data_IF_542661086714
#
_entry.id   IF_542661086714
#
_cell.length_a   1.000
_cell.length_b   1.000
_cell.length_c   1.000
_cell.angle_alpha   90.00
_cell.angle_beta   90.00
_cell.angle_gamma   90.00
#
_symmetry.space_group_name_H-M   'P 1'
#
loop_
_entity.id
_entity.type
_entity.pdbx_description
1 polymer ?
#
# COMPACT_ATOMS: atom_id res chain seq x y z
N UNK A 1 -4.33 9.02 21.90
CA UNK A 1 -4.36 10.15 20.92
C UNK A 1 -5.29 10.08 19.82
N UNK A 2 -5.67 10.90 19.30
CA UNK A 2 -6.49 10.42 18.02
C UNK A 2 -5.52 10.75 16.77
N UNK A 3 -5.43 9.84 15.87
CA UNK A 3 -4.54 9.58 14.70
C UNK A 3 -5.07 9.79 13.55
N UNK A 4 -4.86 10.86 12.52
CA UNK A 4 -5.52 10.88 11.02
C UNK A 4 -4.97 9.87 10.00
N UNK A 5 -5.54 8.86 9.79
CA UNK A 5 -5.06 7.55 8.76
C UNK A 5 -5.49 7.85 7.10
N UNK A 6 -4.95 8.11 6.59
CA UNK A 6 -5.40 8.09 5.00
C UNK A 6 -5.36 6.79 4.29
N UNK A 7 -5.96 5.91 3.30
CA UNK A 7 -6.14 5.03 2.81
C UNK A 7 -6.97 5.10 1.49
N UNK A 8 -6.37 4.30 0.57
CA UNK A 8 -6.82 4.28 -0.79
C UNK A 8 -7.81 2.98 -0.97
N UNK A 9 -9.14 3.52 -1.75
CA UNK A 9 -10.11 2.78 -1.79
C UNK A 9 -10.35 1.86 -3.22
N UNK A 10 -9.15 2.45 -3.63
CA UNK A 10 -9.33 2.25 -5.57
C UNK A 10 -10.14 2.70 -6.49
N UNK A 11 -10.18 4.16 -6.12
CA UNK A 11 -11.25 5.19 -6.16
C UNK A 11 -10.66 6.78 -5.91
N UNK A 12 -10.61 6.58 -4.58
CA UNK A 12 -10.49 8.02 -3.72
C UNK A 12 -9.74 7.69 -2.41
N UNK A 13 -9.14 8.56 -2.02
CA UNK A 13 -8.31 8.78 -0.22
C UNK A 13 -9.61 8.98 0.58
N UNK A 14 -9.38 7.81 1.08
CA UNK A 14 -10.49 7.85 2.75
C UNK A 14 -9.70 8.01 4.07
N UNK A 15 -10.36 9.24 4.81
CA UNK A 15 -9.44 9.21 6.07
C UNK A 15 -10.40 8.36 7.06
N UNK A 16 -9.78 8.17 7.85
CA UNK A 16 -10.45 7.66 9.60
C UNK A 16 -9.38 8.40 10.40
N UNK A 17 -10.44 8.14 12.06
CA UNK A 17 -9.67 8.30 13.13
C UNK A 17 -8.99 6.89 13.96
N UNK A 18 -8.18 6.85 13.97
CA UNK A 18 -7.62 5.78 14.63
C UNK A 18 -7.34 6.60 16.61
N UNK A 19 -7.88 5.75 17.38
CA UNK A 19 -7.21 5.80 18.53
C UNK A 19 -6.32 5.36 19.10
N UNK A 20 -4.80 5.69 19.20
CA UNK A 20 -4.28 5.30 20.12
C UNK A 20 -3.92 5.64 21.13
N UNK A 21 -3.40 4.42 22.31
CA UNK A 21 -3.24 4.49 23.64
C UNK A 21 -2.02 4.29 24.01
N UNK A 22 -0.78 4.99 24.22
CA UNK A 22 0.77 4.63 24.36
C UNK A 22 0.68 3.34 25.56
N UNK A 23 1.25 2.37 24.98
CA UNK A 23 1.53 1.32 26.50
C UNK A 23 2.24 1.63 27.35
N UNK A 24 1.38 1.11 28.52
CA UNK A 24 2.69 1.05 30.06
C UNK A 24 4.15 0.77 29.36
N UNK A 25 5.01 1.53 30.10
CA UNK A 25 6.52 1.24 30.03
C UNK A 25 7.08 1.55 31.23
N UNK A 26 8.20 1.08 31.20
CA UNK A 26 9.21 0.74 32.85
C UNK A 26 9.94 1.73 32.62
N UNK A 27 10.13 2.74 33.56
CA UNK A 27 11.23 4.00 33.88
C UNK A 27 10.84 4.75 32.82
N UNK A 28 12.26 5.43 31.92
CA UNK A 28 12.19 6.75 31.25
C UNK A 28 12.36 5.84 29.91
N UNK A 29 11.59 6.05 28.77
CA UNK A 29 11.77 5.65 27.37
C UNK A 29 11.95 6.77 26.50
N UNK A 30 13.34 6.80 25.64
CA UNK A 30 13.38 8.04 24.46
C UNK A 30 12.13 8.22 24.08
N UNK A 31 11.46 8.99 23.72
CA UNK A 31 10.53 9.60 22.72
C UNK A 31 10.41 8.85 21.32
N UNK A 32 11.52 8.44 20.89
CA UNK A 32 11.59 7.97 19.60
C UNK A 32 11.76 6.15 19.84
N UNK A 33 11.64 6.01 20.86
CA UNK A 33 11.51 4.28 20.86
C UNK A 33 9.68 4.39 21.38
N UNK A 34 8.68 5.17 21.38
CA UNK A 34 7.24 5.40 21.19
C UNK A 34 7.02 5.15 20.00
N UNK A 35 5.63 4.18 19.72
CA UNK A 35 4.99 3.89 18.22
C UNK A 35 4.33 5.09 17.47
N UNK A 36 4.32 6.46 18.09
CA UNK A 36 4.03 7.74 17.86
C UNK A 36 4.21 8.36 18.54
N UNK A 37 5.41 9.05 18.02
CA UNK A 37 5.89 10.55 18.31
C UNK A 37 5.46 11.88 17.34
N UNK A 38 4.99 12.99 18.44
CA UNK A 38 3.87 14.12 17.48
C UNK A 38 5.11 15.21 16.80
N UNK A 39 4.98 15.38 16.18
CA UNK A 39 5.69 16.27 14.67
C UNK A 39 6.59 16.97 15.53
N UNK A 40 6.18 17.93 16.75
CA UNK A 40 6.65 19.62 16.71
C UNK A 40 8.04 18.59 17.80
N UNK A 41 8.44 17.22 17.77
CA UNK A 41 9.57 16.83 18.63
C UNK A 41 10.77 16.77 17.62
N UNK A 42 10.33 16.89 16.75
CA UNK A 42 11.53 16.43 15.51
C UNK A 42 12.48 17.83 15.21
N UNK A 43 14.00 17.75 15.35
CA UNK A 43 14.10 19.07 14.71
C UNK A 43 13.73 19.67 13.34
N UNK A 44 14.24 20.82 13.03
CA UNK A 44 13.71 21.38 11.41
C UNK A 44 14.80 20.01 10.23
N UNK A 45 15.80 19.88 10.57
CA UNK A 45 16.46 19.20 9.55
C UNK A 45 15.57 17.39 9.63
N UNK A 46 14.68 17.01 10.37
CA UNK A 46 14.69 15.83 10.87
C UNK A 46 13.29 15.88 10.24
N UNK A 47 12.28 16.73 10.58
CA UNK A 47 11.05 17.05 10.01
C UNK A 47 10.97 17.23 8.24
N UNK A 48 12.31 17.85 7.78
CA UNK A 48 12.53 18.20 6.31
C UNK A 48 12.67 16.73 5.93
N UNK A 49 13.96 16.36 6.34
CA UNK A 49 14.16 14.74 5.73
C UNK A 49 12.86 13.95 5.82
N UNK A 50 12.03 13.59 6.85
CA UNK A 50 11.03 12.97 6.75
C UNK A 50 9.60 13.62 5.63
N UNK A 51 9.15 14.89 5.37
CA UNK A 51 8.88 15.46 4.97
C UNK A 51 9.26 14.54 3.21
N UNK A 52 10.11 15.10 2.63
CA UNK A 52 10.99 14.41 2.02
C UNK A 52 11.07 13.02 1.34
N UNK A 53 10.86 12.05 2.43
CA UNK A 53 10.93 10.90 2.24
C UNK A 53 9.36 10.40 2.23
N UNK A 54 8.66 11.06 3.39
CA UNK A 54 7.02 10.78 2.86
C UNK A 54 6.77 11.18 1.54
N UNK A 55 6.91 12.33 0.78
CA UNK A 55 6.33 12.77 -0.51
C UNK A 55 7.14 11.58 -1.69
N UNK A 56 8.64 11.30 -1.69
CA UNK A 56 8.79 10.29 -2.04
C UNK A 56 8.28 9.36 -2.14
N UNK A 57 8.13 8.45 -0.88
CA UNK A 57 6.99 7.26 -0.86
C UNK A 57 5.47 7.34 -1.33
N UNK A 58 4.58 8.67 -1.17
CA UNK A 58 3.69 8.97 -1.98
C UNK A 58 3.66 9.02 -3.30
N UNK A 59 4.54 9.35 -3.89
CA UNK A 59 4.27 9.49 -5.50
C UNK A 59 4.59 8.22 -5.69
N UNK A 60 5.41 7.12 -5.05
CA UNK A 60 5.42 5.78 -5.54
C UNK A 60 4.36 4.96 -5.43
N UNK A 61 3.45 5.52 -4.42
CA UNK A 61 2.33 5.34 -4.02
C UNK A 61 1.24 5.29 -5.01
N UNK A 62 1.04 6.72 -5.47
CA UNK A 62 0.58 6.99 -6.61
C UNK A 62 0.84 6.90 -7.66
N UNK A 63 1.43 6.10 -8.35
CA UNK A 63 2.44 5.68 -9.83
C UNK A 63 1.85 4.30 -9.69
N UNK A 64 1.91 3.33 -8.50
CA UNK A 64 2.15 2.27 -8.67
C UNK A 64 0.34 1.49 -8.22
N UNK A 65 -0.20 2.38 -7.80
CA UNK A 65 -1.74 1.66 -6.94
C UNK A 65 -2.54 2.67 -7.77
N UNK A 66 -2.51 4.40 -7.60
CA UNK A 66 -3.05 5.23 -8.46
C UNK A 66 -3.73 5.54 -9.51
N UNK A 67 -2.29 5.65 -10.38
CA UNK A 67 -2.65 6.09 -11.63
C UNK A 67 -3.02 5.36 -12.96
N UNK A 68 -2.80 4.09 -12.40
CA UNK A 68 -3.45 2.68 -13.27
C UNK A 68 -4.01 1.49 -12.25
N UNK A 69 -5.38 0.67 -12.92
CA UNK A 69 -5.91 -0.08 -11.86
C UNK A 69 -5.41 -0.97 -11.61
N UNK A 70 -4.51 -1.31 -12.45
CA UNK A 70 -3.24 -2.44 -11.85
C UNK A 70 -2.02 -2.26 -12.72
N UNK A 71 -0.92 -2.95 -12.13
CA UNK A 71 0.41 -3.11 -12.17
C UNK A 71 1.51 -3.85 -12.03
N UNK A 72 1.89 -4.80 -13.57
CA UNK A 72 3.02 -5.53 -13.13
C UNK A 72 4.12 -5.32 -12.68
N UNK A 73 5.17 -5.37 -11.57
CA UNK A 73 6.13 -5.22 -11.61
C UNK A 73 6.96 -5.93 -10.35
N UNK A 74 7.87 -6.03 -10.61
CA UNK A 74 9.46 -6.94 -9.32
C UNK A 74 9.35 -5.95 -7.77
N UNK A 75 8.89 -6.83 -7.07
CA UNK A 75 9.08 -6.99 -5.51
C UNK A 75 10.17 -7.29 -5.36
N UNK A 76 11.08 -6.95 -4.47
CA UNK A 76 11.83 -7.61 -3.00
C UNK A 76 11.64 -6.91 -1.34
N UNK A 77 11.31 -8.16 -1.29
CA UNK A 77 11.11 -8.03 0.51
C UNK A 77 10.13 -9.34 0.70
N UNK A 78 9.20 -8.77 2.14
CA UNK A 78 8.60 -9.95 2.61
C UNK A 78 6.79 -9.42 2.34
N UNK A 79 6.22 -10.00 1.38
CA UNK A 79 4.45 -9.68 1.46
C UNK A 79 4.14 -9.83 3.32
N UNK A 80 3.05 -8.95 3.18
CA UNK A 80 2.34 -9.32 4.42
C UNK A 80 0.97 -9.71 4.11
N UNK A 81 0.24 -10.79 4.48
CA UNK A 81 -1.32 -11.03 3.87
C UNK A 81 -1.72 -11.70 5.77
N UNK A 82 -3.15 -11.77 5.27
CA UNK A 82 -3.94 -12.07 6.75
C UNK A 82 -3.96 -13.92 6.38
N UNK A 83 -3.94 -14.62 7.45
CA UNK A 83 -4.44 -16.05 7.51
C UNK A 83 -5.22 -16.36 8.14
N UNK A 84 -6.86 -17.02 7.86
CA UNK A 84 -6.84 -17.56 9.31
C UNK A 84 -6.35 -18.82 10.01
N UNK A 85 -6.36 -18.60 11.40
CA UNK A 85 -5.92 -19.51 12.47
C UNK A 85 -7.05 -20.82 12.61
N UNK A 86 -6.79 -21.90 13.19
CA UNK A 86 -7.96 -22.67 13.42
C UNK A 86 -9.29 -22.55 14.12
N UNK A 87 -9.06 -21.20 14.58
CA UNK A 87 -10.32 -20.33 15.63
C UNK A 87 -10.93 -19.64 14.35
N UNK A 88 -10.72 -19.53 13.30
CA UNK A 88 -11.11 -18.93 11.87
C UNK A 88 -10.46 -17.17 12.17
N UNK A 89 -9.74 -17.11 12.98
CA UNK A 89 -9.33 -15.64 13.74
C UNK A 89 -8.11 -14.74 12.49
N UNK A 90 -8.18 -14.23 11.70
CA UNK A 90 -7.21 -13.27 11.19
C UNK A 90 -5.98 -13.14 11.52
N UNK A 91 -4.96 -13.94 11.34
CA UNK A 91 -3.58 -13.28 11.24
C UNK A 91 -2.55 -12.67 10.86
N UNK A 92 -2.00 -11.76 11.05
CA UNK A 92 -0.68 -11.25 10.04
C UNK A 92 0.39 -12.04 9.85
N UNK A 93 0.57 -12.59 8.85
CA UNK A 93 1.69 -13.17 8.07
C UNK A 93 2.37 -12.21 7.67
N UNK A 94 4.02 -12.32 7.51
CA UNK A 94 4.96 -11.95 6.68
C UNK A 94 5.98 -12.98 6.46
N UNK A 95 6.53 -13.06 4.88
CA UNK A 95 6.61 -14.33 4.00
C UNK A 95 7.81 -13.55 3.24
N UNK A 96 8.98 -13.52 2.70
CA UNK A 96 9.52 -13.15 1.74
C UNK A 96 9.03 -13.61 0.29
N UNK A 97 8.91 -12.72 -0.31
CA UNK A 97 8.36 -12.47 -1.68
C UNK A 97 8.71 -12.41 -2.64
N UNK A 98 10.02 -11.94 -3.21
CA UNK A 98 10.96 -12.16 -4.00
C UNK A 98 10.53 -12.38 -5.42
N UNK A 99 10.43 -11.56 -6.31
CA UNK A 99 10.40 -11.86 -8.09
C UNK A 99 9.05 -10.98 -8.37
N UNK A 100 8.31 -11.47 -9.44
CA UNK A 100 6.91 -10.52 -10.19
C UNK A 100 5.98 -10.56 -9.21
N UNK A 101 5.51 -9.22 -9.44
CA UNK A 101 3.96 -9.21 -8.45
C UNK A 101 2.82 -8.52 -9.55
N UNK A 102 1.62 -8.44 -9.06
CA UNK A 102 0.83 -7.64 -9.57
C UNK A 102 0.45 -6.39 -8.75
N UNK A 103 0.12 -5.59 -8.56
CA UNK A 103 -0.39 -4.51 -8.22
C UNK A 103 -1.47 -4.20 -8.39
N UNK A 104 -2.76 -4.61 -7.35
CA UNK A 104 -4.32 -4.86 -8.28
C UNK A 104 -5.25 -5.09 -6.58
N UNK A 105 -5.69 -3.52 -6.01
CA UNK A 105 -6.77 -3.84 -4.80
C UNK A 105 -7.91 -4.80 -5.61
N UNK A 106 -8.64 -4.18 -6.30
CA UNK A 106 -9.65 -4.50 -6.93
C UNK A 106 -10.31 -6.08 -7.22
N UNK A 107 -9.11 -6.52 -7.49
CA UNK A 107 -8.98 -8.08 -7.77
C UNK A 107 -8.67 -8.91 -6.58
N UNK A 108 -7.98 -8.30 -5.63
CA UNK A 108 -7.96 -8.66 -4.56
C UNK A 108 -9.52 -9.13 -3.49
N UNK A 109 -9.72 -6.96 -3.65
CA UNK A 109 -11.36 -7.87 -3.14
C UNK A 109 -12.31 -8.20 -3.65
N UNK A 110 -12.63 -8.85 -5.02
CA UNK A 110 -13.15 -9.19 -5.75
C UNK A 110 -12.86 -10.70 -5.28
N UNK A 111 -11.90 -11.20 -5.59
CA UNK A 111 -10.74 -12.55 -5.42
C UNK A 111 -11.71 -13.20 -4.17
N UNK A 112 -11.38 -11.68 -2.65
CA UNK A 112 -11.39 -12.54 -1.25
C UNK A 112 -12.42 -11.30 -0.74
N UNK A 113 -13.63 -11.12 -0.93
CA UNK A 113 -14.65 -10.45 -0.13
C UNK A 113 -14.94 -10.16 1.23
N UNK A 114 -14.23 -11.43 2.28
CA UNK A 114 -13.85 -11.25 3.54
C UNK A 114 -12.91 -10.93 3.86
N UNK A 115 -11.40 -10.47 3.17
CA UNK A 115 -10.42 -9.94 3.27
C UNK A 115 -10.64 -8.69 4.11
N UNK A 116 -10.08 -8.45 5.20
CA UNK A 116 -9.91 -7.35 6.64
C UNK A 116 -9.06 -6.43 5.42
N UNK A 117 -9.74 -5.36 4.69
CA UNK A 117 -9.31 -4.58 3.72
C UNK A 117 -8.84 -2.82 4.06
N UNK A 118 -10.46 -2.99 5.59
CA UNK A 118 -10.50 -1.99 6.52
C UNK A 118 -10.67 -0.88 5.70
N UNK A 119 -10.37 0.57 5.95
CA UNK A 119 -10.82 1.81 5.09
C UNK A 119 -10.49 1.84 3.83
N UNK A 120 -9.23 0.72 3.31
CA UNK A 120 -8.81 0.14 2.06
C UNK A 120 -10.65 -0.77 0.85
N UNK A 121 -11.13 -0.87 1.81
CA UNK A 121 -12.38 -1.70 1.20
C UNK A 121 -12.77 -0.87 -0.15
N UNK A 122 -12.38 -1.61 -1.53
CA UNK A 122 -13.38 -0.84 -2.57
C UNK A 122 -14.77 -0.43 -2.49
N UNK A 123 -15.70 0.85 -2.85
CA UNK A 123 -16.81 1.01 -3.03
C UNK A 123 -17.69 0.00 -3.68
N UNK A 124 -18.88 -0.70 -3.15
CA UNK A 124 -19.67 -2.03 -3.72
C UNK A 124 -19.86 -1.91 -5.14
N UNK A 125 -19.82 -0.56 -5.89
CA UNK A 125 -20.25 0.11 -7.45
C UNK A 125 -18.86 -0.89 -8.64
N UNK A 126 -17.87 -0.55 -7.76
CA UNK A 126 -16.47 -0.95 -8.49
C UNK A 126 -16.56 -2.76 -8.15
N UNK A 127 -17.19 -3.33 -7.24
CA UNK A 127 -16.86 -4.66 -7.47
C UNK A 127 -18.05 -5.29 -8.42
N UNK A 128 -18.98 -4.45 -8.85
CA UNK A 128 -20.30 -5.35 -9.38
C UNK A 128 -19.96 -4.83 -11.15
N UNK A 129 -19.52 -4.23 -11.53
CA UNK A 129 -19.22 -3.51 -12.78
C UNK A 129 -17.88 -3.57 -13.58
N UNK A 130 -18.08 -4.29 -14.98
CA UNK A 130 -16.84 -4.79 -15.07
C UNK A 130 -16.43 -4.19 -16.20
N UNK A 131 -14.84 -3.60 -16.02
CA UNK A 131 -13.81 -3.03 -17.14
C UNK A 131 -14.13 -1.69 -17.53
N UNK A 132 -15.64 -1.37 -17.74
CA UNK A 132 -16.19 0.11 -18.13
C UNK A 132 -15.87 1.36 -17.33
N UNK A 133 -16.14 1.34 -15.95
CA UNK A 133 -15.91 1.95 -14.93
C UNK A 133 -14.96 2.24 -15.37
N UNK A 134 -13.75 1.10 -14.83
CA UNK A 134 -12.73 1.22 -14.71
C UNK A 134 -11.26 2.10 -15.86
N UNK A 135 -12.08 2.12 -16.89
CA UNK A 135 -11.05 3.06 -18.05
C UNK A 135 -11.06 4.31 -17.83
N UNK A 136 -12.68 4.65 -17.55
CA UNK A 136 -13.07 5.85 -17.59
C UNK A 136 -12.62 6.80 -16.48
N UNK A 137 -12.34 5.87 -15.10
CA UNK A 137 -11.99 6.48 -13.78
C UNK A 137 -10.46 6.50 -14.16
N UNK A 138 -9.39 5.86 -14.59
CA UNK A 138 -8.45 5.73 -14.86
C UNK A 138 -8.07 7.26 -15.86
N UNK A 139 -8.88 7.51 -16.98
CA UNK A 139 -8.44 8.92 -17.38
C UNK A 139 -8.51 10.17 -16.82
N UNK A 140 -9.36 10.42 -15.93
CA UNK A 140 -9.73 10.95 -14.87
C UNK A 140 -8.87 11.43 -13.06
N UNK A 141 -8.00 10.13 -13.36
CA UNK A 141 -7.23 10.48 -11.96
C UNK A 141 -6.22 12.08 -12.15
N UNK A 142 -6.56 13.35 -11.19
CA UNK A 142 -5.77 14.06 -10.93
C UNK A 142 -4.65 13.97 -10.19
N UNK A 143 -3.48 14.86 -10.49
CA UNK A 143 -2.72 14.49 -9.95
C UNK A 143 -2.27 14.85 -8.41
N UNK A 144 -1.51 13.72 -7.27
CA UNK A 144 -2.24 13.92 -6.00
C UNK A 144 -2.00 15.53 -5.35
N UNK A 145 -2.16 15.98 -4.25
CA UNK A 145 -2.04 17.37 -3.74
C UNK A 145 -0.80 16.87 -2.76
N UNK A 146 -0.14 17.95 -2.14
CA UNK A 146 1.71 17.64 -1.45
C UNK A 146 0.35 16.64 0.07
N UNK A 147 -0.22 17.30 0.35
CA UNK A 147 -0.93 16.55 2.01
C UNK A 147 -1.25 15.14 1.41
N UNK A 148 -1.77 14.77 0.34
CA UNK A 148 -1.92 13.40 -0.19
C UNK A 148 -0.91 12.35 -0.27
N UNK A 149 0.46 12.96 -0.97
CA UNK A 149 1.93 12.40 -1.09
C UNK A 149 2.36 12.37 0.89
N UNK A 150 2.23 13.23 1.20
CA UNK A 150 2.82 13.02 2.65
C UNK A 150 1.66 12.15 3.25
N UNK A 151 0.34 12.15 3.37
CA UNK A 151 -0.39 10.99 3.66
C UNK A 151 -0.79 9.68 3.03
N UNK A 152 -0.08 9.50 2.16
CA UNK A 152 -0.25 8.42 1.16
C UNK A 152 0.24 6.76 2.19
N UNK A 153 -0.84 6.10 1.79
CA UNK A 153 -0.07 4.31 2.50
C UNK A 153 1.30 3.88 2.04
N UNK A 154 2.21 4.10 2.84
CA UNK A 154 3.19 2.97 2.46
C UNK A 154 3.26 1.29 2.04
N UNK A 155 1.78 0.97 2.06
CA UNK A 155 1.98 -0.38 1.08
C UNK A 155 0.60 -0.20 -0.06
N UNK A 156 1.00 -1.18 -0.67
CA UNK A 156 0.19 -1.33 -2.05
C UNK A 156 -0.68 -3.28 -1.44
N UNK A 157 -1.70 -3.19 -2.33
CA UNK A 157 -2.08 -4.37 -2.35
C UNK A 157 -1.92 -5.65 -3.65
N UNK A 158 -2.25 -6.75 -3.78
CA UNK A 158 -1.85 -7.14 -4.93
C UNK A 158 -1.51 -8.75 -4.93
N UNK A 159 -0.99 -9.28 -5.72
CA UNK A 159 -0.76 -10.81 -5.98
C UNK A 159 0.86 -10.94 -6.16
N UNK A 160 1.43 -12.04 -5.61
CA UNK A 160 2.39 -12.39 -5.15
C UNK A 160 2.49 -13.76 -6.37
N UNK A 161 3.12 -13.69 -7.66
CA UNK A 161 3.42 -14.96 -8.28
C UNK A 161 4.66 -15.73 -7.83
N UNK A 162 5.29 -15.60 -6.92
CA UNK A 162 6.42 -16.51 -6.35
C UNK A 162 5.95 -17.47 -5.45
N UNK A 163 4.84 -16.74 -4.37
CA UNK A 163 4.88 -17.66 -3.50
C UNK A 163 2.94 -18.06 -3.95
N UNK A 164 2.79 -17.53 -4.57
CA UNK A 164 1.05 -17.57 -5.13
C UNK A 164 0.09 -16.82 -4.00
N UNK A 165 0.32 -15.59 -3.12
CA UNK A 165 -0.80 -15.56 -2.43
C UNK A 165 -0.95 -13.79 -2.54
N UNK A 166 -2.12 -13.47 -2.01
CA UNK A 166 -2.70 -11.99 -2.37
C UNK A 166 -1.80 -11.16 -1.12
N UNK A 167 -1.75 -10.24 -1.05
CA UNK A 167 -1.62 -9.60 0.11
C UNK A 167 -1.22 -8.11 0.01
N UNK A 168 -0.36 -7.68 0.80
CA UNK A 168 0.65 -6.15 0.37
C UNK A 168 2.00 -5.79 1.03
N UNK A 169 1.99 -5.01 0.03
CA UNK A 169 3.97 -4.84 -0.29
C UNK A 169 3.87 -3.68 0.09
N UNK A 170 5.42 -3.44 0.56
CA UNK A 170 6.09 -2.00 0.88
C UNK A 170 6.27 -1.30 -0.76
N UNK A 171 6.23 -0.11 -0.86
CA UNK A 171 6.46 0.68 -2.10
C UNK A 171 7.31 0.55 -2.27
N UNK A 172 8.84 0.51 -1.24
CA UNK A 172 9.94 1.22 -1.59
C UNK A 172 10.45 -0.45 -2.19
N UNK A 173 9.82 -1.32 -1.50
CA UNK A 173 10.13 -2.98 -2.26
C UNK A 173 9.90 -3.32 -3.63
N UNK A 174 9.18 -2.13 -4.35
CA UNK A 174 8.34 -2.41 -5.98
C UNK A 174 9.05 -1.32 -6.75
N UNK A 175 9.61 -1.98 -7.86
CA UNK A 175 10.06 -1.80 -9.24
C UNK A 175 9.80 -2.21 -10.50
N UNK A 176 9.64 -1.17 -11.35
CA UNK A 176 8.93 -1.32 -13.01
C UNK A 176 9.88 -2.33 -13.37
N UNK A 177 9.09 -3.03 -14.11
CA UNK A 177 9.87 -4.75 -15.05
C UNK A 177 10.08 -3.77 -16.00
N UNK A 178 11.58 -4.01 -16.50
CA UNK A 178 12.24 -3.75 -17.93
C UNK A 178 11.97 -5.07 -19.07
N UNK A 179 11.40 -5.24 -19.68
CA UNK A 179 11.68 -6.53 -20.82
C UNK A 179 12.90 -5.76 -21.62
N UNK A 180 13.67 -6.68 -21.78
CA UNK A 180 14.73 -6.53 -22.43
C UNK A 180 14.21 -6.81 -23.93
N UNK A 181 14.18 -6.64 -25.01
CA UNK A 181 13.86 -6.76 -26.47
C UNK A 181 14.79 -7.56 -26.77
N UNK A 182 15.80 -8.19 -26.41
CA UNK A 182 17.02 -8.80 -26.63
C UNK A 182 17.32 -10.10 -27.58
N UNK A 183 15.80 -10.88 -27.16
CA UNK A 183 15.58 -12.52 -27.29
C UNK A 183 14.86 -12.70 -28.96
N UNK A 184 14.74 -11.65 -29.75
CA UNK A 184 13.89 -11.97 -30.82
C UNK A 184 15.53 -11.73 -32.12
N UNK A 185 16.14 -11.40 -31.97
CA UNK A 185 17.16 -11.52 -33.13
C UNK A 185 18.08 -12.42 -33.38
N UNK A 186 17.81 -14.24 -32.54
CA UNK A 186 18.74 -14.71 -32.75
C UNK A 186 17.81 -16.12 -33.41
N UNK A 187 17.07 -15.92 -34.51
CA UNK A 187 15.93 -17.46 -34.94
C UNK A 187 15.94 -16.68 -36.69
N UNK A 188 17.29 -16.29 -37.03
CA UNK A 188 17.54 -16.10 -38.50
C UNK A 188 18.75 -16.39 -38.60
#
# INVERSE_FOLDING_TARGET
MKLKVTDFNGESFRYCTMKYKIPEFDGEVPFTSLPVCPWSFFSSQEQHDLTDHLQQRGQLFYDYAVKEPFRFMHFRGSLGFYERDFKGCFQLRRVNADGRVMVDLLSLARANPDWPLQNAQPPSELLRDVAEKEVEATKKRKQPTEDQLLSAPAIVYGFSFSIKKWGCFDVGGLREITFEDKLMTSWS
#
